data_IF_200724540353
#
_entry.id   IF_200724540353
#
_cell.length_a   1.000
_cell.length_b   1.000
_cell.length_c   1.000
_cell.angle_alpha   90.00
_cell.angle_beta   90.00
_cell.angle_gamma   90.00
#
_symmetry.space_group_name_H-M   'P 1'
#
loop_
_entity.id
_entity.type
_entity.pdbx_description
1 polymer ?
#
# COMPACT_ATOMS: atom_id res chain seq x y z
N UNK A 1 7.58 -17.07 -16.25
CA UNK A 1 7.63 -15.80 -15.76
C UNK A 1 8.05 -15.76 -14.27
N UNK A 2 9.60 -15.17 -14.22
CA UNK A 2 9.66 -15.05 -12.64
C UNK A 2 8.87 -14.49 -12.00
N UNK A 3 8.06 -15.42 -10.48
CA UNK A 3 7.37 -14.28 -10.14
C UNK A 3 7.68 -12.93 -9.21
N UNK A 4 6.93 -12.12 -8.83
CA UNK A 4 7.26 -10.99 -8.30
C UNK A 4 8.33 -10.91 -6.76
N UNK A 5 9.37 -10.79 -6.59
CA UNK A 5 10.18 -10.97 -6.03
C UNK A 5 10.35 -10.01 -4.66
N UNK A 6 9.09 -8.83 -4.59
CA UNK A 6 9.40 -8.38 -3.33
C UNK A 6 7.49 -8.76 -2.46
N UNK A 7 8.22 -9.25 -1.27
CA UNK A 7 6.74 -9.42 -0.56
C UNK A 7 6.42 -8.16 0.09
N UNK A 8 6.84 -7.15 0.35
CA UNK A 8 6.47 -5.91 0.53
C UNK A 8 6.54 -4.69 0.09
N UNK A 9 6.44 -3.57 -0.29
CA UNK A 9 6.53 -2.29 -1.14
C UNK A 9 7.04 -1.21 0.08
N UNK A 10 8.28 -1.34 0.27
CA UNK A 10 8.89 -0.15 1.86
C UNK A 10 9.10 1.07 1.10
N UNK A 11 9.99 0.80 -0.06
CA UNK A 11 11.31 1.59 -0.98
C UNK A 11 11.38 1.26 -2.63
N UNK A 12 11.92 1.95 -2.87
CA UNK A 12 12.07 1.32 -4.09
C UNK A 12 13.90 1.17 -4.64
N UNK A 13 14.59 1.40 -3.44
CA UNK A 13 16.06 0.99 -3.64
C UNK A 13 16.58 -0.03 -3.75
N UNK A 14 15.61 -1.28 -3.44
CA UNK A 14 15.90 -2.73 -3.64
C UNK A 14 14.95 -3.35 -4.79
N UNK A 15 14.43 -2.07 -5.89
CA UNK A 15 13.85 -2.70 -7.17
C UNK A 15 14.77 -2.86 -8.16
N UNK A 16 15.19 -3.79 -8.70
CA UNK A 16 15.71 -4.25 -10.50
C UNK A 16 15.08 -2.92 -11.60
N UNK A 17 16.00 -3.06 -12.56
CA UNK A 17 15.26 -2.59 -14.08
C UNK A 17 14.02 -3.53 -14.02
N UNK A 18 14.32 -4.53 -13.85
CA UNK A 18 13.33 -5.40 -14.54
C UNK A 18 12.15 -5.65 -13.87
N UNK A 19 12.14 -4.92 -12.21
CA UNK A 19 11.09 -4.52 -11.07
C UNK A 19 9.79 -3.10 -11.80
N UNK A 20 10.84 -2.13 -11.71
CA UNK A 20 10.50 -0.88 -12.14
C UNK A 20 9.59 -1.12 -13.94
N UNK A 21 10.05 -1.95 -15.10
CA UNK A 21 9.84 -2.50 -15.82
C UNK A 21 8.07 -3.03 -16.08
N UNK A 22 8.16 -3.98 -14.95
CA UNK A 22 7.16 -4.89 -14.68
C UNK A 22 5.88 -3.80 -14.29
N UNK A 23 6.23 -3.28 -13.29
CA UNK A 23 5.34 -2.24 -12.50
C UNK A 23 4.89 -1.16 -13.30
N UNK A 24 5.59 -0.48 -14.22
CA UNK A 24 5.28 0.43 -15.27
C UNK A 24 4.56 -0.05 -16.26
N UNK A 25 5.10 -0.91 -17.12
CA UNK A 25 3.68 -2.03 -17.75
C UNK A 25 2.57 -2.25 -17.37
N UNK A 26 2.31 -2.63 -16.12
CA UNK A 26 1.06 -2.84 -15.66
C UNK A 26 0.22 -1.41 -15.17
N UNK A 27 0.90 -0.44 -14.82
CA UNK A 27 0.25 0.73 -14.64
C UNK A 27 -0.14 1.38 -16.38
N UNK A 28 0.34 0.76 -17.10
CA UNK A 28 0.25 0.95 -18.42
C UNK A 28 -0.73 0.51 -18.90
N UNK A 29 -1.22 -0.42 -18.57
CA UNK A 29 -2.47 -1.53 -19.19
C UNK A 29 -3.70 -1.00 -18.06
N UNK A 30 -3.23 -0.77 -16.79
CA UNK A 30 -4.54 -0.32 -15.94
C UNK A 30 -5.45 1.18 -16.44
N UNK A 31 -4.33 1.67 -16.44
CA UNK A 31 -4.21 3.09 -17.35
C UNK A 31 -5.41 3.11 -18.71
N UNK A 32 -4.73 1.79 -19.84
CA UNK A 32 -5.60 2.39 -21.30
C UNK A 32 -6.75 1.30 -20.75
N UNK A 33 -7.28 0.92 -19.55
CA UNK A 33 -8.69 0.28 -19.64
C UNK A 33 -9.52 1.48 -19.39
N UNK A 34 -11.20 1.75 -20.03
CA UNK A 34 -11.92 2.70 -20.22
C UNK A 34 -12.46 2.73 -18.95
N UNK A 35 -12.05 4.33 -18.32
CA UNK A 35 -12.39 4.74 -17.16
C UNK A 35 -14.30 4.42 -16.95
N UNK A 36 -14.98 4.65 -18.20
CA UNK A 36 -16.52 5.22 -18.55
C UNK A 36 -17.19 3.93 -18.28
N UNK A 37 -17.86 3.57 -17.63
CA UNK A 37 -18.75 1.99 -17.09
C UNK A 37 -17.43 1.26 -16.82
N UNK A 38 -16.92 1.22 -15.95
CA UNK A 38 -15.44 1.05 -15.18
C UNK A 38 -15.77 -0.60 -14.43
N UNK A 39 -16.17 -2.02 -15.44
CA UNK A 39 -15.74 -3.02 -14.26
C UNK A 39 -14.98 -2.59 -13.28
N UNK A 40 -15.30 -3.54 -12.16
CA UNK A 40 -14.08 -3.84 -11.50
C UNK A 40 -13.44 -5.09 -12.02
N UNK A 41 -12.51 -5.11 -11.65
CA UNK A 41 -11.52 -5.99 -12.42
C UNK A 41 -11.28 -7.12 -10.86
N UNK A 42 -11.75 -8.25 -10.71
CA UNK A 42 -12.01 -9.27 -10.03
C UNK A 42 -10.30 -9.83 -9.42
N UNK A 43 -9.14 -8.88 -9.53
CA UNK A 43 -7.90 -9.35 -9.24
C UNK A 43 -7.41 -9.49 -7.52
N UNK A 44 -8.45 -8.86 -6.97
CA UNK A 44 -7.92 -8.44 -5.58
C UNK A 44 -9.77 -9.07 -4.54
N UNK A 45 -10.64 -10.10 -5.38
CA UNK A 45 -11.39 -10.27 -5.07
C UNK A 45 -11.42 -11.10 -3.51
N UNK A 46 -12.52 -10.92 -2.53
CA UNK A 46 -12.01 -11.62 -1.58
C UNK A 46 -10.54 -11.38 -0.44
N UNK A 47 -10.00 -9.84 -0.95
CA UNK A 47 -8.66 -9.76 -0.29
C UNK A 47 -9.20 -8.83 0.63
N UNK A 48 -8.59 -8.27 1.99
CA UNK A 48 -9.27 -7.04 2.42
C UNK A 48 -7.71 -6.45 2.34
N UNK A 49 -7.99 -5.22 2.21
CA UNK A 49 -6.56 -3.78 2.04
C UNK A 49 -7.30 -2.78 3.34
N UNK A 50 -6.43 -3.13 4.66
CA UNK A 50 -6.02 -1.62 5.36
C UNK A 50 -5.55 -0.65 5.19
N UNK A 51 -5.92 0.80 5.14
CA UNK A 51 -5.37 1.67 4.89
C UNK A 51 -4.96 2.32 6.73
N UNK A 52 -3.74 2.26 7.11
CA UNK A 52 -3.25 2.78 8.58
C UNK A 52 -2.55 3.97 8.24
N UNK A 53 -3.41 5.23 8.41
CA UNK A 53 -3.02 6.14 8.08
C UNK A 53 -2.89 7.28 9.52
N UNK A 54 -1.64 7.11 10.06
CA UNK A 54 -1.21 7.79 11.32
C UNK A 54 -0.99 9.92 11.38
N UNK A 55 -1.09 9.78 9.97
CA UNK A 55 -1.12 10.74 10.39
C UNK A 55 -1.87 11.74 8.67
N UNK A 56 -2.53 12.79 8.53
CA UNK A 56 -3.46 13.17 7.52
C UNK A 56 -2.58 13.16 6.01
N UNK A 57 -3.65 12.38 5.46
CA UNK A 57 -3.14 12.22 3.83
C UNK A 57 -4.35 11.88 3.44
N UNK A 58 -5.25 12.84 2.75
CA UNK A 58 -5.85 12.57 1.61
C UNK A 58 -6.32 11.91 0.43
N UNK A 59 -5.31 12.46 -0.27
CA UNK A 59 -4.77 12.46 -1.43
C UNK A 59 -4.48 10.59 -1.70
N UNK A 60 -3.16 10.74 -1.07
CA UNK A 60 -2.46 9.48 -0.70
C UNK A 60 -3.63 7.96 -0.65
N UNK A 61 -4.08 8.21 0.88
CA UNK A 61 -5.32 7.29 1.15
C UNK A 61 -6.19 7.52 0.58
N UNK A 62 -7.24 8.15 -0.24
CA UNK A 62 -7.99 7.60 -0.96
C UNK A 62 -7.97 7.02 -2.95
N UNK A 63 -6.43 7.41 -2.85
CA UNK A 63 -6.25 6.64 -3.94
C UNK A 63 -5.92 5.14 -3.53
N UNK A 64 -5.35 4.67 -2.58
CA UNK A 64 -5.16 3.39 -2.52
C UNK A 64 -6.52 3.32 -2.41
N UNK A 65 -7.75 3.47 -1.66
CA UNK A 65 -8.50 2.93 -1.32
C UNK A 65 -9.66 2.83 -2.32
N UNK A 66 -9.47 3.67 -3.68
CA UNK A 66 -9.78 3.26 -5.00
C UNK A 66 -9.43 2.89 -5.96
N UNK A 67 -8.03 2.10 -5.83
CA UNK A 67 -7.30 1.69 -6.35
C UNK A 67 -7.90 -0.14 -6.17
N UNK A 68 -8.32 -0.52 -4.42
CA UNK A 68 -8.46 -1.50 -4.13
C UNK A 68 -9.66 -1.81 -4.60
N UNK A 69 -10.50 -0.91 -4.27
CA UNK A 69 -12.08 -1.15 -4.93
C UNK A 69 -12.25 -1.26 -6.00
N UNK A 70 -11.55 -0.74 -6.95
CA UNK A 70 -11.40 -1.08 -8.33
C UNK A 70 -11.13 -2.54 -8.85
N UNK A 71 -10.02 -3.24 -7.84
CA UNK A 71 -9.77 -4.47 -7.96
C UNK A 71 -10.45 -5.16 -7.49
N UNK A 72 -11.97 -4.95 -6.55
CA UNK A 72 -12.87 -5.44 -6.31
C UNK A 72 -12.02 -6.38 -4.26
N UNK A 73 -11.31 -5.54 -4.36
CA UNK A 73 -11.13 -5.56 -2.58
C UNK A 73 -11.79 -5.03 -1.72
N UNK A 74 -11.94 -5.82 -0.53
CA UNK A 74 -12.89 -5.09 0.35
C UNK A 74 -11.74 -3.95 0.94
N UNK A 75 -12.18 -2.73 1.84
CA UNK A 75 -11.50 -1.75 2.39
C UNK A 75 -11.60 -1.17 3.54
N UNK A 76 -11.20 -1.41 4.71
CA UNK A 76 -11.11 -0.99 6.08
C UNK A 76 -10.53 0.05 6.24
N UNK A 77 -10.31 1.27 6.70
CA UNK A 77 -9.57 2.81 7.12
C UNK A 77 -9.92 2.85 8.55
N UNK A 78 -8.22 2.98 8.95
CA UNK A 78 -7.82 3.51 10.22
C UNK A 78 -8.12 4.88 10.45
N UNK A 79 -8.01 5.67 10.99
CA UNK A 79 -8.57 7.07 11.16
C UNK A 79 -8.06 7.57 12.69
N UNK A 80 -6.31 8.26 13.20
CA UNK A 80 -6.09 8.17 14.39
C UNK A 80 -7.18 8.93 15.71
N UNK A 81 -8.43 9.76 14.95
CA UNK A 81 -9.20 10.95 15.58
C UNK A 81 -10.25 10.32 16.38
N UNK A 82 -10.40 8.60 15.84
CA UNK A 82 -11.61 7.92 16.19
C UNK A 82 -10.99 6.54 17.06
N UNK A 83 -10.13 6.65 16.81
CA UNK A 83 -9.28 5.22 17.59
C UNK A 83 -8.54 5.53 18.43
N UNK A 84 -8.66 4.27 19.58
CA UNK A 84 -7.72 4.11 20.65
C UNK A 84 -6.40 4.13 20.33
N UNK A 85 -5.43 4.68 19.84
CA UNK A 85 -4.09 5.54 19.80
C UNK A 85 -4.48 6.89 21.03
N UNK A 86 -5.60 7.26 21.31
CA UNK A 86 -5.99 8.40 22.36
C UNK A 86 -5.14 7.81 23.98
N UNK A 87 -5.29 6.50 23.60
CA UNK A 87 -5.02 5.39 24.88
C UNK A 87 -3.68 4.99 24.84
N UNK A 88 -2.99 5.46 23.87
CA UNK A 88 -1.41 4.86 24.31
C UNK A 88 -1.14 3.44 23.33
N UNK A 89 -2.04 3.30 22.44
CA UNK A 89 -1.76 1.92 21.43
C UNK A 89 -0.90 2.12 20.69
N UNK A 90 0.44 0.99 20.29
CA UNK A 90 1.04 1.30 19.53
C UNK A 90 0.63 0.88 18.16
N UNK A 91 1.61 1.36 17.11
CA UNK A 91 1.50 1.26 15.90
C UNK A 91 1.68 -0.46 15.37
N UNK A 92 2.26 -1.28 16.64
CA UNK A 92 2.30 -2.47 16.23
C UNK A 92 0.90 -3.42 16.58
N UNK A 93 0.56 -2.82 18.07
CA UNK A 93 -1.31 -3.36 17.61
C UNK A 93 -2.16 -3.09 17.44
N UNK A 94 -2.24 -1.43 17.06
CA UNK A 94 -2.95 -1.36 15.69
C UNK A 94 -3.34 -2.48 14.92
N UNK A 95 -2.31 -2.68 14.03
CA UNK A 95 -1.85 -3.65 12.62
C UNK A 95 -2.12 -5.19 12.89
N UNK A 96 -1.76 -5.32 13.85
CA UNK A 96 -2.24 -6.92 14.70
C UNK A 96 -3.90 -6.69 14.55
N UNK A 97 -4.68 -5.89 15.32
CA UNK A 97 -6.10 -5.92 15.41
C UNK A 97 -6.60 -5.78 13.84
N UNK A 98 -5.62 -5.34 12.71
CA UNK A 98 -6.24 -5.49 11.38
C UNK A 98 -5.91 -6.92 10.85
N UNK A 99 -5.15 -7.19 11.08
CA UNK A 99 -4.20 -8.76 10.83
C UNK A 99 -5.39 -9.89 11.34
N UNK A 100 -5.67 -9.59 12.31
CA UNK A 100 -6.87 -10.67 13.25
C UNK A 100 -7.80 -10.45 12.59
N UNK A 101 -8.06 -9.13 11.84
CA UNK A 101 -9.53 -9.20 11.00
C UNK A 101 -9.29 -9.28 9.82
N UNK A 102 -8.18 -10.25 9.30
CA UNK A 102 -8.06 -11.02 8.12
C UNK A 102 -7.31 -10.03 7.09
N UNK A 103 -6.94 -8.31 7.25
CA UNK A 103 -6.21 -8.02 6.58
C UNK A 103 -4.95 -8.34 5.62
N UNK A 104 -5.16 -8.53 4.02
CA UNK A 104 -3.93 -9.18 3.63
C UNK A 104 -3.08 -8.47 3.26
N UNK A 105 -3.53 -6.95 3.08
CA UNK A 105 -2.93 -5.90 2.73
C UNK A 105 -3.17 -5.02 3.74
N UNK A 106 -1.83 -4.19 4.41
CA UNK A 106 -1.43 -3.03 4.89
C UNK A 106 -1.25 -1.81 4.43
N UNK A 107 -1.63 -0.63 3.90
CA UNK A 107 -1.08 0.36 3.35
C UNK A 107 -0.96 0.99 4.64
N UNK A 108 0.24 1.58 5.19
CA UNK A 108 1.14 2.13 6.01
C UNK A 108 1.81 3.80 6.11
N UNK A 109 1.26 4.72 6.36
CA UNK A 109 1.78 6.02 6.53
C UNK A 109 2.07 6.69 7.93
N UNK A 110 3.03 6.75 7.94
CA UNK A 110 3.35 7.59 9.86
C UNK A 110 4.30 8.59 9.18
N UNK A 111 4.40 9.49 9.81
CA UNK A 111 5.25 10.97 10.37
C UNK A 111 6.85 10.24 10.36
N UNK A 112 7.35 9.19 11.30
CA UNK A 112 8.75 8.85 11.61
C UNK A 112 8.95 7.69 10.70
N UNK A 113 10.17 8.10 10.03
CA UNK A 113 10.85 7.26 9.40
C UNK A 113 10.95 6.16 9.72
N UNK A 114 10.95 4.70 8.83
CA UNK A 114 11.43 3.34 9.22
C UNK A 114 10.18 2.86 9.87
N UNK A 115 8.85 3.27 9.97
CA UNK A 115 7.69 2.66 10.56
C UNK A 115 7.26 1.64 9.89
N UNK A 116 7.05 1.76 8.63
CA UNK A 116 6.33 0.90 7.76
C UNK A 116 7.66 -0.68 7.99
N UNK A 117 8.95 -0.47 7.64
CA UNK A 117 9.80 -1.17 7.38
C UNK A 117 9.82 -1.84 8.97
N UNK A 118 9.56 -1.55 9.99
CA UNK A 118 9.63 -2.42 11.57
C UNK A 118 8.39 -2.63 11.25
N UNK A 119 7.66 -2.35 11.12
CA UNK A 119 5.81 -3.34 11.32
C UNK A 119 5.62 -4.38 10.20
N UNK A 120 6.88 -4.57 8.69
CA UNK A 120 6.52 -5.55 8.34
C UNK A 120 7.61 -6.61 8.24
N UNK A 121 8.62 -6.01 9.24
CA UNK A 121 9.37 -7.21 10.33
C UNK A 121 9.03 -7.76 11.05
N UNK A 122 8.63 -7.16 11.80
CA UNK A 122 7.99 -7.53 13.30
C UNK A 122 6.43 -8.39 12.90
N UNK A 123 6.05 -8.64 11.90
CA UNK A 123 5.03 -8.65 11.04
C UNK A 123 5.60 -10.72 10.75
N UNK A 124 6.33 -10.29 10.19
CA UNK A 124 7.12 -11.22 9.58
C UNK A 124 7.92 -12.68 10.53
N UNK A 125 8.55 -12.20 11.27
CA UNK A 125 8.74 -12.64 12.92
C UNK A 125 7.96 -13.20 13.24
N UNK A 126 6.63 -12.59 13.41
CA UNK A 126 5.10 -13.51 13.83
C UNK A 126 4.77 -14.46 13.28
N UNK A 127 5.23 -14.69 11.81
CA UNK A 127 4.88 -15.27 10.66
C UNK A 127 3.18 -15.66 10.14
N UNK A 128 3.15 -13.64 9.82
CA UNK A 128 2.01 -12.99 9.72
C UNK A 128 2.34 -13.12 8.00
N UNK A 129 1.22 -13.85 7.21
CA UNK A 129 1.65 -13.39 5.80
C UNK A 129 1.10 -12.05 5.29
N UNK A 130 0.73 -10.97 5.34
CA UNK A 130 0.40 -10.10 5.54
C UNK A 130 1.01 -9.56 5.08
N UNK A 131 0.89 -8.46 3.70
CA UNK A 131 1.47 -7.62 3.12
C UNK A 131 1.98 -6.46 3.61
N UNK A 132 3.02 -5.20 3.74
CA UNK A 132 2.90 -3.92 3.74
C UNK A 132 3.32 -2.97 2.94
N UNK A 133 2.53 -2.23 2.60
CA UNK A 133 3.00 -1.40 1.14
C UNK A 133 2.86 0.28 2.22
N UNK A 134 3.88 1.08 1.76
CA UNK A 134 4.54 2.42 2.08
C UNK A 134 3.43 3.70 1.60
N UNK A 135 3.11 3.78 2.61
CA UNK A 135 2.07 5.02 2.29
C UNK A 135 2.77 6.52 2.02
N UNK A 136 4.11 6.39 2.53
CA UNK A 136 4.89 7.95 3.16
C UNK A 136 5.20 7.53 4.41
N UNK A 137 6.64 7.59 4.68
CA UNK A 137 7.14 7.49 6.06
C UNK A 137 7.72 8.98 6.15
N UNK A 138 7.53 9.80 6.88
CA UNK A 138 8.45 10.99 6.86
C UNK A 138 8.73 11.96 6.02
N UNK A 139 10.28 11.90 5.82
CA UNK A 139 11.17 12.69 4.65
C UNK A 139 11.77 11.24 3.83
N UNK A 140 11.29 10.07 4.31
CA UNK A 140 12.45 9.16 3.44
C UNK A 140 11.93 8.28 2.44
N UNK A 141 10.72 7.64 2.37
CA UNK A 141 10.52 6.92 1.15
C UNK A 141 8.78 7.04 0.90
N UNK A 142 8.01 7.36 0.05
CA UNK A 142 6.98 7.13 -0.83
C UNK A 142 6.73 6.41 -1.86
N UNK A 143 7.21 4.89 -1.93
CA UNK A 143 7.46 4.14 -3.03
C UNK A 143 6.41 4.50 -4.10
N UNK A 144 5.02 4.54 -3.75
CA UNK A 144 3.79 5.14 -5.01
C UNK A 144 3.81 6.48 -5.25
N UNK A 145 4.49 7.52 -5.00
CA UNK A 145 4.44 8.60 -5.81
C UNK A 145 5.32 8.44 -6.27
N UNK A 146 6.88 8.02 -5.69
CA UNK A 146 8.08 8.09 -7.04
C UNK A 146 7.63 7.05 -8.36
N UNK A 147 7.06 5.93 -8.16
CA UNK A 147 6.33 4.99 -9.73
C UNK A 147 5.91 6.17 -9.90
N UNK A 148 4.79 7.02 -9.72
CA UNK A 148 3.77 7.89 -10.11
C UNK A 148 4.37 8.80 -11.24
N UNK A 149 5.57 9.53 -10.20
CA UNK A 149 6.61 10.21 -11.06
C UNK A 149 7.00 9.91 -12.25
N UNK A 150 8.14 8.73 -11.95
CA UNK A 150 8.38 8.08 -13.25
C UNK A 150 7.60 7.55 -14.39
N UNK A 151 6.08 7.08 -13.97
CA UNK A 151 5.63 7.08 -14.80
C UNK A 151 4.74 8.03 -15.73
N UNK A 152 4.65 9.68 -15.29
CA UNK A 152 4.76 10.69 -15.77
C UNK A 152 5.41 11.06 -16.36
N UNK A 153 6.81 11.22 -16.14
CA UNK A 153 8.35 11.60 -16.86
C UNK A 153 8.33 10.59 -18.10
N UNK A 154 7.69 9.33 -18.54
CA UNK A 154 7.44 8.42 -19.69
C UNK A 154 6.61 9.02 -20.41
N UNK A 155 5.66 9.77 -20.20
CA UNK A 155 4.44 9.66 -20.74
C UNK A 155 4.61 11.48 -21.31
N UNK A 156 5.74 12.07 -20.71
CA UNK A 156 5.81 13.27 -21.72
C UNK A 156 7.29 13.40 -22.33
N UNK A 157 7.65 12.60 -22.37
CA UNK A 157 8.74 12.08 -23.17
C UNK A 157 8.10 11.67 -25.12
#
# INVERSE_FOLDING_TARGET
MSGWPHRHVLDLASFSREDFAAVLELAQRFRSLPIAGARKLPALQGRLVATLFFEPSTRTRSSFELAAKRLSADVMSFSPSSSSLSKGESVLDTARTYVAMGADVLVVRHRSTGVPQQLAHDLQQMGERTVVLNGGDGLHSHPSQGLLDLLLSLIHI
#
